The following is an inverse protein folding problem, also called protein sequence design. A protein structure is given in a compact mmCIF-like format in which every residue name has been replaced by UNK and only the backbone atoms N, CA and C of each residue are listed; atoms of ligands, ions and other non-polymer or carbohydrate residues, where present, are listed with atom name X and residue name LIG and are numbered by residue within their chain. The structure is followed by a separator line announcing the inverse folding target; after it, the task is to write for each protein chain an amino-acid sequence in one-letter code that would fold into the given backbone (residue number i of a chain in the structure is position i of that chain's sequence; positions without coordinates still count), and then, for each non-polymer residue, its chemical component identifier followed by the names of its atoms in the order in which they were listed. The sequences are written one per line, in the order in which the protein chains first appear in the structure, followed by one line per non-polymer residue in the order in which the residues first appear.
data_IF_096824409077
#
_entry.id   IF_096824409077
#
_cell.length_a   1.000
_cell.length_b   1.000
_cell.length_c   1.000
_cell.angle_alpha   90.00
_cell.angle_beta   90.00
_cell.angle_gamma   90.00
#
_symmetry.space_group_name_H-M   'P 1'
#
loop_
_entity.id
_entity.type
_entity.pdbx_description
1 polymer ?
#
# COMPACT_ATOMS: atom_id res chain seq x y z
N UNK A 1 -18.07 -12.62 13.50
CA UNK A 1 -18.21 -11.31 13.28
C UNK A 1 -18.59 -10.00 13.32
N UNK A 2 -18.31 -9.40 13.92
CA UNK A 2 -19.02 -8.03 13.74
C UNK A 2 -18.96 -6.63 13.09
N UNK A 3 -19.84 -7.35 11.86
CA UNK A 3 -20.35 -5.80 10.71
C UNK A 3 -20.95 -4.97 11.43
N UNK A 4 -20.09 -4.33 10.75
CA UNK A 4 -21.26 -2.64 10.61
C UNK A 4 -22.05 -2.83 9.56
N UNK A 5 -23.26 -2.14 9.69
CA UNK A 5 -24.30 -2.12 8.53
C UNK A 5 -24.20 -0.72 8.43
N UNK A 6 -24.13 -1.01 6.54
CA UNK A 6 -23.83 0.26 6.07
C UNK A 6 -25.33 0.28 5.03
N UNK A 7 -25.98 1.44 4.85
CA UNK A 7 -27.01 1.82 3.89
C UNK A 7 -26.13 2.11 2.83
N UNK A 8 -27.02 1.94 1.40
CA UNK A 8 -26.79 1.91 0.38
C UNK A 8 -27.87 2.18 -0.61
N UNK A 9 -27.71 2.85 -1.08
CA UNK A 9 -29.22 3.55 -2.03
C UNK A 9 -29.24 2.95 -3.52
N UNK A 10 -30.06 1.98 -4.14
CA UNK A 10 -30.16 1.42 -5.30
C UNK A 10 -31.11 2.10 -5.83
N UNK A 11 -30.97 1.94 -7.44
CA UNK A 11 -31.90 2.58 -8.31
C UNK A 11 -32.88 1.62 -8.94
N UNK A 12 -34.31 1.73 -9.37
CA UNK A 12 -35.38 0.11 -9.78
C UNK A 12 -34.24 -0.84 -10.27
N UNK A 13 -33.66 -0.74 -11.20
CA UNK A 13 -33.22 -1.46 -12.01
C UNK A 13 -31.93 -2.90 -11.58
N UNK A 14 -31.59 -1.98 -10.41
CA UNK A 14 -30.44 -2.24 -9.95
C UNK A 14 -31.44 -3.23 -8.19
N UNK A 15 -32.37 -2.52 -8.08
CA UNK A 15 -33.00 -3.25 -7.29
C UNK A 15 -33.51 -4.56 -7.70
N UNK A 16 -34.07 -4.41 -9.03
CA UNK A 16 -35.11 -6.03 -9.46
C UNK A 16 -33.77 -6.65 -9.68
N UNK A 17 -32.64 -6.86 -10.28
CA UNK A 17 -31.41 -7.26 -10.35
C UNK A 17 -31.21 -8.33 -8.71
N UNK A 18 -31.20 -7.27 -7.51
CA UNK A 18 -30.46 -7.98 -6.51
C UNK A 18 -31.81 -8.84 -5.85
N UNK A 19 -33.08 -8.51 -6.36
CA UNK A 19 -33.97 -9.55 -6.03
C UNK A 19 -34.13 -11.06 -6.62
N UNK A 20 -33.60 -10.57 -8.25
CA UNK A 20 -33.66 -12.28 -8.64
C UNK A 20 -32.31 -13.09 -8.37
N UNK A 21 -31.21 -12.20 -8.03
CA UNK A 21 -30.12 -13.09 -7.38
C UNK A 21 -30.33 -13.19 -5.99
N UNK A 22 -31.09 -12.82 -5.09
CA UNK A 22 -31.35 -12.94 -4.02
C UNK A 22 -32.00 -14.59 -4.30
N UNK A 23 -33.32 -15.07 -5.26
CA UNK A 23 -33.99 -15.89 -5.58
C UNK A 23 -33.35 -17.01 -5.68
N UNK A 24 -32.21 -16.50 -6.47
CA UNK A 24 -31.20 -17.48 -6.82
C UNK A 24 -29.89 -18.19 -5.47
N UNK A 25 -30.61 -17.15 -4.54
CA UNK A 25 -29.77 -17.85 -3.26
C UNK A 25 -28.57 -16.99 -3.02
N UNK A 26 -27.93 -16.06 -4.21
CA UNK A 26 -27.24 -14.72 -3.92
C UNK A 26 -27.60 -14.00 -3.13
N UNK A 27 -26.93 -13.24 -2.05
CA UNK A 27 -26.90 -12.51 -1.50
C UNK A 27 -26.70 -11.24 -1.34
N UNK A 28 -27.26 -10.07 -1.67
CA UNK A 28 -26.91 -8.48 -2.12
C UNK A 28 -25.28 -8.40 -1.28
N UNK A 29 -25.21 -8.59 0.14
CA UNK A 29 -24.22 -8.63 0.81
C UNK A 29 -23.50 -9.06 0.33
N UNK A 30 -22.87 -10.31 -0.19
CA UNK A 30 -21.85 -11.32 -0.47
C UNK A 30 -21.13 -10.75 -1.67
N UNK A 31 -22.03 -10.51 -2.53
CA UNK A 31 -21.84 -9.67 -3.79
C UNK A 31 -21.00 -8.07 -3.69
N UNK A 32 -21.96 -7.43 -2.76
CA UNK A 32 -20.74 -6.11 -2.00
C UNK A 32 -19.80 -6.38 -1.75
N UNK A 33 -19.49 -7.38 -0.66
CA UNK A 33 -18.39 -7.49 -0.10
C UNK A 33 -17.11 -7.97 -0.61
N UNK A 34 -17.30 -9.12 -1.88
CA UNK A 34 -16.72 -9.56 -2.51
C UNK A 34 -16.13 -8.64 -3.56
N UNK A 35 -16.84 -7.26 -3.96
CA UNK A 35 -16.73 -6.36 -5.43
C UNK A 35 -15.67 -5.73 -4.25
N UNK A 36 -16.32 -4.78 -3.34
CA UNK A 36 -15.11 -4.11 -2.48
C UNK A 36 -13.40 -4.48 -2.04
N UNK A 37 -13.72 -6.36 -1.78
CA UNK A 37 -12.74 -6.65 -1.62
C UNK A 37 -11.66 -6.70 -3.20
N UNK A 38 -12.37 -6.89 -4.27
CA UNK A 38 -11.60 -7.14 -5.40
C UNK A 38 -10.71 -5.62 -5.84
N UNK A 39 -12.37 -4.51 -5.61
CA UNK A 39 -11.55 -3.47 -5.86
C UNK A 39 -10.50 -2.40 -5.33
N UNK A 40 -10.61 -3.02 -3.66
CA UNK A 40 -9.29 -2.56 -2.43
C UNK A 40 -8.30 -3.14 -3.33
N UNK A 41 -8.40 -4.66 -3.87
CA UNK A 41 -7.09 -5.59 -4.04
C UNK A 41 -6.97 -5.01 -5.68
N UNK A 42 -7.36 -4.34 -6.17
CA UNK A 42 -7.05 -3.67 -7.00
C UNK A 42 -6.65 -2.52 -6.98
N UNK A 43 -6.77 -1.35 -5.80
CA UNK A 43 -5.93 -0.06 -5.74
C UNK A 43 -4.92 -0.53 -5.08
N UNK A 44 -4.95 -1.87 -4.28
CA UNK A 44 -4.00 -1.80 -3.35
C UNK A 44 -2.54 -2.45 -3.88
N UNK A 45 -3.36 -3.44 -5.06
CA UNK A 45 -2.18 -4.31 -5.60
C UNK A 45 -1.03 -3.51 -6.31
N UNK A 46 -0.10 -3.24 -5.90
CA UNK A 46 1.30 -2.44 -6.30
C UNK A 46 1.16 -2.23 -7.70
N UNK A 47 0.86 -0.76 -7.99
CA UNK A 47 1.20 -0.90 -9.30
C UNK A 47 2.31 -1.08 -9.81
N UNK A 48 2.91 -2.24 -10.74
CA UNK A 48 3.61 -3.23 -10.53
C UNK A 48 4.62 -3.09 -9.35
N UNK A 49 5.83 -3.72 -9.61
CA UNK A 49 6.94 -3.14 -8.64
C UNK A 49 6.90 -1.99 -9.40
N UNK A 50 6.46 -0.84 -8.75
CA UNK A 50 7.23 0.56 -9.41
C UNK A 50 8.54 0.55 -9.21
N UNK A 51 9.11 0.90 -10.59
CA UNK A 51 10.41 0.66 -11.03
C UNK A 51 11.04 0.65 -10.25
N UNK A 52 11.55 0.39 -9.03
CA UNK A 52 12.68 0.99 -7.89
C UNK A 52 14.23 1.41 -8.31
N UNK A 53 14.79 0.82 -9.47
CA UNK A 53 15.60 1.05 -10.50
C UNK A 53 15.18 2.97 -11.09
N UNK A 54 14.52 2.54 -11.66
CA UNK A 54 13.94 4.19 -12.43
C UNK A 54 13.21 5.50 -10.98
N UNK A 55 13.04 5.10 -10.23
CA UNK A 55 12.47 5.76 -9.20
C UNK A 55 14.12 6.50 -8.32
N UNK A 56 14.64 5.38 -8.23
CA UNK A 56 15.83 5.47 -7.69
C UNK A 56 16.95 6.41 -8.40
N UNK A 57 16.82 6.40 -9.83
CA UNK A 57 17.49 6.60 -10.47
C UNK A 57 17.03 8.37 -10.63
N UNK A 58 16.08 8.61 -10.96
CA UNK A 58 15.27 10.29 -10.65
C UNK A 58 15.93 10.58 -9.27
N UNK A 59 15.83 10.07 -8.17
CA UNK A 59 16.12 10.32 -7.22
C UNK A 59 17.63 10.76 -7.12
N UNK A 60 18.44 10.12 -7.33
CA UNK A 60 19.69 10.38 -7.66
C UNK A 60 19.87 11.41 -9.30
N UNK A 61 19.46 11.43 -9.57
CA UNK A 61 19.50 12.85 -10.59
C UNK A 61 19.30 14.26 -10.22
N UNK A 62 17.81 14.40 -9.33
CA UNK A 62 17.65 15.15 -8.92
C UNK A 62 18.65 15.48 -7.82
N UNK A 63 19.27 14.54 -7.21
CA UNK A 63 19.97 14.78 -5.78
C UNK A 63 20.99 14.30 -6.05
N UNK A 64 22.53 13.90 -6.70
CA UNK A 64 23.36 13.62 -6.92
C UNK A 64 23.90 13.93 -5.93
N UNK A 65 24.80 12.39 -4.87
CA UNK A 65 25.63 12.01 -4.10
C UNK A 65 26.95 13.17 -4.46
N UNK A 66 27.16 13.69 -3.46
CA UNK A 66 28.72 14.45 -3.31
C UNK A 66 30.13 13.74 -3.55
N UNK A 67 31.00 13.90 -4.67
CA UNK A 67 31.68 13.12 -4.62
C UNK A 67 32.95 12.89 -3.38
N UNK A 68 33.31 11.75 -3.41
CA UNK A 68 34.13 11.61 -1.89
C UNK A 68 33.45 11.45 -0.68
N UNK A 69 32.55 10.67 -0.74
CA UNK A 69 31.80 10.12 0.51
C UNK A 69 32.94 9.58 0.95
N UNK A 70 32.78 9.22 2.71
CA UNK A 70 33.53 8.52 2.99
C UNK A 70 32.65 7.09 3.32
N UNK A 71 33.85 5.78 2.74
CA UNK A 71 33.06 4.42 3.35
C UNK A 71 32.31 4.20 4.39
N UNK A 72 31.47 3.83 4.86
CA UNK A 72 30.09 3.66 5.69
C UNK A 72 30.69 2.83 6.70
N UNK A 73 31.28 3.16 8.10
CA UNK A 73 32.01 2.42 9.32
C UNK A 73 31.44 1.14 9.47
N UNK A 74 30.28 0.62 8.79
CA UNK A 74 29.16 -0.26 9.47
C UNK A 74 28.21 -0.65 7.92
N UNK A 75 28.24 -2.27 8.61
CA UNK A 75 27.73 -3.25 7.20
C UNK A 75 26.11 -2.42 6.77
N UNK A 76 25.84 -2.35 5.64
CA UNK A 76 24.75 -1.74 5.68
C UNK A 76 23.86 -2.98 4.89
N UNK A 77 24.29 -4.37 5.13
CA UNK A 77 23.45 -5.92 4.97
C UNK A 77 23.24 -6.10 6.15
N UNK A 78 23.53 -5.21 7.24
CA UNK A 78 23.60 -6.11 8.79
C UNK A 78 22.50 -5.24 9.41
N UNK A 79 20.96 -5.23 9.46
CA UNK A 79 20.37 -5.03 9.72
C UNK A 79 20.59 -4.13 11.60
N UNK A 80 21.16 -4.66 12.34
CA UNK A 80 21.87 -4.55 13.33
C UNK A 80 22.48 -3.12 13.88
N UNK A 81 23.69 -3.18 12.86
CA UNK A 81 24.59 -2.35 12.44
C UNK A 81 24.02 -0.88 11.86
N UNK A 82 23.34 -1.32 10.66
CA UNK A 82 22.41 -0.44 9.74
C UNK A 82 21.34 0.96 10.91
N UNK A 83 20.65 0.04 11.71
CA UNK A 83 19.85 0.33 12.90
C UNK A 83 20.78 1.18 13.65
N UNK A 84 21.40 0.98 14.33
CA UNK A 84 22.63 1.94 15.48
C UNK A 84 23.45 2.73 14.62
N UNK A 85 23.73 3.09 13.64
CA UNK A 85 24.01 3.69 12.80
C UNK A 85 23.58 5.29 12.47
N UNK A 86 22.33 4.99 12.10
CA UNK A 86 21.23 5.54 11.95
C UNK A 86 20.73 6.39 13.48
N UNK A 87 20.32 5.79 14.13
CA UNK A 87 20.12 5.63 15.50
C UNK A 87 21.23 7.01 15.95
N UNK A 88 22.38 6.91 16.38
CA UNK A 88 23.72 7.56 16.26
C UNK A 88 23.49 9.15 15.67
N UNK A 89 23.56 8.77 14.18
CA UNK A 89 23.25 9.99 13.32
C UNK A 89 22.66 10.91 14.15
N UNK A 90 21.07 10.32 13.90
CA UNK A 90 20.23 11.44 14.46
C UNK A 90 20.03 11.87 15.50
N UNK A 91 20.58 11.08 16.66
CA UNK A 91 20.88 11.57 17.84
C UNK A 91 21.99 12.76 17.75
N UNK A 92 22.71 12.70 17.21
CA UNK A 92 23.59 14.13 16.86
C UNK A 92 23.46 14.60 16.70
N UNK A 93 22.06 14.91 15.30
CA UNK A 93 21.54 16.01 15.24
C UNK A 93 20.97 16.96 15.96
N UNK A 94 20.25 16.31 16.88
CA UNK A 94 19.57 16.92 18.09
C UNK A 94 20.11 17.82 19.34
N UNK A 95 21.32 17.40 19.13
CA UNK A 95 22.04 18.38 20.42
C UNK A 95 22.55 19.51 19.42
#
# INVERSE_FOLDING_TARGET
MSGRLVNVRLDERRLERARRLRASGIPLSDLVREAIDRQYEELIKPSTPRDIVGIMKEIYAQFPDPPGLPLRGYDIHDRRQARQAILRKLRRKRK
#
